data_IF_767839454948
#
_entry.id   IF_767839454948
#
_cell.length_a   1.000
_cell.length_b   1.000
_cell.length_c   1.000
_cell.angle_alpha   90.00
_cell.angle_beta   90.00
_cell.angle_gamma   90.00
#
_symmetry.space_group_name_H-M   'P 1'
#
loop_
_entity.id
_entity.type
_entity.pdbx_description
1 polymer ?
#
# COMPACT_ATOMS: atom_id res chain seq x y z
N UNK A 1 58.80 1.84 31.36
CA UNK A 1 57.57 1.58 30.42
C UNK A 1 56.59 2.34 30.81
N UNK A 2 56.42 3.38 30.04
CA UNK A 2 54.84 4.20 30.77
C UNK A 2 53.90 3.51 29.77
N UNK A 3 52.61 3.25 30.61
CA UNK A 3 51.43 2.96 30.26
C UNK A 3 50.66 4.18 29.33
N UNK A 4 50.52 3.80 28.00
CA UNK A 4 49.27 4.80 27.64
C UNK A 4 48.13 4.65 27.81
N UNK A 5 47.79 5.86 28.23
CA UNK A 5 46.20 6.20 28.41
C UNK A 5 45.24 5.78 27.16
N UNK A 6 44.03 5.28 27.08
CA UNK A 6 43.29 5.57 25.93
C UNK A 6 42.87 6.55 25.61
N UNK A 7 42.73 7.13 23.99
CA UNK A 7 42.42 8.26 23.90
C UNK A 7 40.77 8.63 23.94
N UNK A 8 40.33 9.47 24.18
CA UNK A 8 39.14 9.73 24.09
C UNK A 8 38.34 10.00 23.36
N UNK A 9 38.11 9.40 22.10
CA UNK A 9 37.11 10.00 20.81
C UNK A 9 35.86 10.78 21.25
N UNK A 10 36.20 12.32 21.02
CA UNK A 10 34.96 13.59 20.74
C UNK A 10 34.15 12.93 19.94
N UNK A 11 32.53 12.85 20.38
CA UNK A 11 31.84 12.89 20.19
C UNK A 11 31.25 13.74 19.20
N UNK A 12 31.83 13.76 18.08
CA UNK A 12 31.55 15.10 16.78
C UNK A 12 29.75 15.45 17.43
N UNK A 13 29.45 16.89 17.50
CA UNK A 13 28.08 17.45 17.82
C UNK A 13 27.67 16.77 16.53
N UNK A 14 26.56 16.29 16.67
CA UNK A 14 25.15 15.88 15.80
C UNK A 14 24.98 17.25 15.15
N UNK A 15 24.96 17.85 13.55
CA UNK A 15 24.45 18.64 13.07
C UNK A 15 23.26 19.02 13.13
N UNK A 16 22.67 20.51 14.03
CA UNK A 16 21.45 20.51 14.17
C UNK A 16 20.45 20.61 12.93
N UNK A 17 19.32 19.64 13.27
CA UNK A 17 18.27 19.37 12.24
C UNK A 17 18.13 20.49 11.12
N UNK A 18 18.66 20.20 9.63
CA UNK A 18 17.91 21.41 8.66
C UNK A 18 16.55 21.33 8.84
N UNK A 19 15.46 22.74 8.98
CA UNK A 19 14.04 22.82 9.11
C UNK A 19 13.85 22.67 7.67
N UNK A 20 13.39 21.49 7.54
CA UNK A 20 12.99 21.11 5.89
C UNK A 20 11.38 21.88 6.07
N UNK A 21 11.33 22.86 5.39
CA UNK A 21 9.91 23.43 4.75
C UNK A 21 9.33 22.73 3.92
N UNK A 22 8.08 22.10 4.64
CA UNK A 22 7.04 21.45 4.46
C UNK A 22 7.15 20.05 4.91
N UNK A 23 7.34 19.53 6.03
CA UNK A 23 6.56 18.53 6.40
C UNK A 23 4.95 18.55 6.07
N UNK A 24 4.11 17.63 5.74
CA UNK A 24 3.29 17.52 5.05
C UNK A 24 2.27 17.50 6.54
N UNK A 25 1.75 18.12 7.48
CA UNK A 25 1.07 17.06 8.40
C UNK A 25 0.07 16.29 7.78
N UNK A 26 0.51 15.06 8.32
CA UNK A 26 -0.20 13.85 8.25
C UNK A 26 -1.42 14.65 8.70
N UNK A 27 -2.92 14.85 8.35
CA UNK A 27 -3.83 15.08 9.00
C UNK A 27 -4.11 13.55 9.45
N UNK A 28 -3.84 12.94 10.64
CA UNK A 28 -4.72 11.65 11.37
C UNK A 28 -6.02 11.67 10.59
N UNK A 29 -6.87 10.85 9.74
CA UNK A 29 -8.00 11.14 9.29
C UNK A 29 -8.23 10.32 10.82
N UNK A 30 -9.57 10.91 11.37
CA UNK A 30 -10.16 10.15 12.76
C UNK A 30 -10.48 8.56 12.76
N UNK A 31 -10.33 7.62 12.05
CA UNK A 31 -10.58 6.74 11.48
C UNK A 31 -9.35 5.38 11.53
N UNK A 32 -7.84 6.57 11.70
CA UNK A 32 -6.77 5.47 11.88
C UNK A 32 -6.13 5.14 12.94
N UNK A 33 -6.19 4.13 13.42
CA UNK A 33 -5.91 3.32 14.47
C UNK A 33 -4.61 4.14 15.28
N UNK A 34 -4.80 4.75 16.82
CA UNK A 34 -3.58 5.11 17.24
C UNK A 34 -2.04 4.12 17.22
N UNK A 35 -2.27 3.09 17.69
CA UNK A 35 -1.83 1.98 17.40
C UNK A 35 -0.97 1.77 16.37
N UNK A 36 -1.08 1.33 15.73
CA UNK A 36 -0.73 0.60 13.94
C UNK A 36 -0.47 1.92 13.02
N UNK A 37 -1.19 2.95 13.49
CA UNK A 37 -1.60 4.07 11.92
C UNK A 37 -1.80 3.35 10.68
N UNK A 38 -2.59 2.99 10.82
CA UNK A 38 -3.24 2.46 9.68
C UNK A 38 -2.42 1.31 8.59
N UNK A 39 -1.46 0.73 9.29
CA UNK A 39 -0.56 -0.47 8.66
C UNK A 39 -1.03 -1.79 9.02
N UNK A 40 -2.10 -1.72 9.84
CA UNK A 40 -2.64 -2.83 10.57
C UNK A 40 -1.54 -3.85 11.26
N UNK A 41 -0.63 -3.34 12.01
CA UNK A 41 0.85 -4.16 12.31
C UNK A 41 1.45 -3.42 13.60
N UNK A 42 1.64 -3.83 14.78
CA UNK A 42 2.01 -3.50 16.09
C UNK A 42 3.15 -3.53 16.24
N UNK A 43 4.22 -2.88 16.59
CA UNK A 43 5.77 -3.00 16.87
C UNK A 43 6.02 -3.42 18.57
N UNK A 44 6.24 -4.01 18.87
CA UNK A 44 6.35 -4.81 20.51
C UNK A 44 7.58 -5.00 20.26
N UNK A 45 8.94 -3.57 21.21
CA UNK A 45 9.87 -3.42 22.02
C UNK A 45 10.72 -5.13 22.14
N UNK A 46 11.55 -5.73 21.49
CA UNK A 46 12.10 -6.67 21.81
C UNK A 46 11.72 -7.99 21.36
N UNK A 47 10.21 -7.71 20.49
CA UNK A 47 9.93 -9.16 20.22
C UNK A 47 9.13 -8.90 18.41
N UNK A 48 9.60 -7.54 18.28
CA UNK A 48 9.26 -7.55 16.64
C UNK A 48 7.97 -7.31 16.47
N UNK A 49 6.96 -7.38 15.30
CA UNK A 49 5.86 -6.89 15.18
C UNK A 49 4.20 -8.06 15.42
N UNK A 50 3.76 -7.85 15.55
CA UNK A 50 2.43 -8.51 15.41
C UNK A 50 1.17 -8.00 14.96
N UNK A 51 0.30 -8.90 14.65
CA UNK A 51 -1.41 -8.40 13.99
C UNK A 51 -1.86 -7.47 15.17
N UNK A 52 -2.24 -5.94 14.97
CA UNK A 52 -2.98 -4.89 15.67
C UNK A 52 -4.57 -5.47 15.68
N UNK A 53 -4.87 -5.00 17.22
CA UNK A 53 -6.42 -5.52 17.68
C UNK A 53 -7.49 -5.15 16.69
N UNK A 54 -7.00 -3.85 16.13
CA UNK A 54 -7.96 -3.30 15.38
C UNK A 54 -8.28 -3.72 13.57
N UNK A 55 -7.59 -4.63 13.53
CA UNK A 55 -7.69 -5.60 12.01
C UNK A 55 -8.92 -6.56 12.72
N UNK A 56 -9.46 -6.61 14.21
CA UNK A 56 -10.51 -7.59 14.15
C UNK A 56 -11.56 -6.73 13.86
N UNK A 57 -11.49 -5.33 14.42
CA UNK A 57 -12.74 -4.56 14.02
C UNK A 57 -13.33 -4.30 13.36
N UNK A 58 -11.92 -3.83 12.01
CA UNK A 58 -11.82 -3.80 10.31
C UNK A 58 -12.80 -5.02 9.88
N UNK A 59 -12.89 -5.94 9.99
CA UNK A 59 -13.48 -6.84 9.68
C UNK A 59 -15.03 -6.74 9.49
N UNK A 60 -15.53 -5.78 10.15
CA UNK A 60 -16.98 -5.43 10.12
C UNK A 60 -17.10 -3.74 9.26
N UNK A 61 -16.16 -3.34 8.61
CA UNK A 61 -16.06 -2.71 7.45
C UNK A 61 -16.12 -2.83 5.99
N UNK A 62 -17.03 -1.74 5.16
CA UNK A 62 -16.90 -2.48 4.43
C UNK A 62 -15.71 -2.82 3.88
N UNK A 63 -15.38 -3.53 2.53
CA UNK A 63 -14.43 -4.46 2.03
C UNK A 63 -14.15 -3.01 1.27
N UNK A 64 -14.19 -2.77 0.17
CA UNK A 64 -14.15 -1.43 -0.71
C UNK A 64 -13.46 -0.43 0.33
N UNK A 65 -13.96 -0.01 1.46
CA UNK A 65 -13.51 0.98 2.61
C UNK A 65 -11.76 0.62 2.86
N UNK A 66 -11.73 -0.41 3.07
CA UNK A 66 -10.74 -1.31 3.61
C UNK A 66 -9.49 -1.28 2.70
N UNK A 67 -10.11 -1.79 1.29
CA UNK A 67 -8.85 -1.37 0.29
C UNK A 67 -8.51 -0.11 0.47
N UNK A 68 -9.15 0.92 0.65
CA UNK A 68 -8.27 2.15 0.32
C UNK A 68 -8.20 2.56 -1.20
N UNK A 69 -9.08 2.40 -1.93
CA UNK A 69 -9.02 3.17 -3.23
C UNK A 69 -8.79 4.32 -3.18
N UNK A 70 -8.20 4.95 -4.06
CA UNK A 70 -7.87 6.31 -3.99
C UNK A 70 -9.73 7.16 -4.92
N UNK A 71 -10.21 8.33 -4.60
CA UNK A 71 -11.37 8.48 -4.91
C UNK A 71 -11.77 8.43 -6.59
N UNK A 72 -9.96 8.97 -7.24
CA UNK A 72 -9.94 9.29 -8.76
C UNK A 72 -10.78 7.91 -9.40
N UNK A 73 -10.59 6.70 -8.47
CA UNK A 73 -10.21 5.06 -9.01
C UNK A 73 -11.78 4.46 -8.62
N UNK A 74 -12.72 5.50 -7.97
CA UNK A 74 -14.01 4.69 -7.25
C UNK A 74 -15.27 4.18 -8.25
N UNK A 75 -14.84 4.75 -9.58
CA UNK A 75 -16.01 4.45 -10.66
C UNK A 75 -14.98 3.27 -11.85
N UNK A 76 -14.00 2.91 -11.00
CA UNK A 76 -12.92 2.09 -12.09
C UNK A 76 -13.81 0.57 -11.94
N UNK A 77 -14.08 0.21 -12.95
CA UNK A 77 -14.90 -1.29 -12.81
C UNK A 77 -14.65 -1.64 -13.99
N UNK A 78 -14.77 -3.17 -14.48
CA UNK A 78 -14.35 -4.05 -15.77
C UNK A 78 -15.79 -2.86 -16.89
N UNK A 79 -16.70 -2.98 -16.15
CA UNK A 79 -17.91 -1.99 -17.34
C UNK A 79 -17.35 -0.42 -17.83
N UNK A 80 -16.96 -0.13 -17.34
CA UNK A 80 -16.45 1.31 -17.14
C UNK A 80 -14.77 1.15 -17.93
N UNK A 81 -14.59 0.43 -18.60
CA UNK A 81 -13.20 0.29 -18.73
C UNK A 81 -13.08 0.45 -20.51
N UNK A 82 -12.68 1.57 -21.21
CA UNK A 82 -12.83 1.59 -22.50
C UNK A 82 -11.54 0.91 -23.47
N UNK A 83 -12.15 -0.02 -24.22
CA UNK A 83 -11.64 -0.94 -25.24
C UNK A 83 -11.78 -0.23 -26.26
N UNK A 84 -10.45 0.92 -26.54
CA UNK A 84 -10.43 1.37 -28.10
C UNK A 84 -9.58 0.99 -28.82
N UNK A 85 -9.05 -0.45 -28.68
CA UNK A 85 -8.44 -1.39 -29.40
C UNK A 85 -8.12 -2.73 -29.54
N UNK A 86 -7.47 -3.75 -29.77
CA UNK A 86 -7.91 -5.12 -29.64
C UNK A 86 -6.87 -5.49 -28.40
N UNK A 87 -5.67 -4.83 -28.25
CA UNK A 87 -4.91 -5.08 -26.70
C UNK A 87 -5.61 -4.52 -25.60
N UNK A 88 -6.42 -3.28 -25.85
CA UNK A 88 -7.36 -3.49 -24.64
C UNK A 88 -8.20 -4.03 -24.31
N UNK A 89 -8.81 -4.42 -25.22
CA UNK A 89 -9.88 -5.60 -25.06
C UNK A 89 -9.35 -7.22 -25.07
N UNK A 90 -7.86 -7.42 -25.31
CA UNK A 90 -7.29 -8.46 -25.01
C UNK A 90 -6.83 -8.40 -23.34
N UNK A 91 -6.82 -7.01 -23.19
CA UNK A 91 -6.29 -7.15 -21.49
C UNK A 91 -7.70 -6.71 -20.55
N UNK A 92 -8.47 -6.65 -20.75
CA UNK A 92 -9.68 -6.34 -20.14
C UNK A 92 -9.91 -8.02 -20.01
N UNK A 93 -10.29 -8.40 -21.06
CA UNK A 93 -10.58 -10.21 -21.14
C UNK A 93 -9.69 -11.04 -19.92
N UNK A 94 -8.66 -10.79 -20.45
CA UNK A 94 -7.36 -11.78 -19.54
C UNK A 94 -7.86 -11.42 -17.73
N UNK A 95 -7.56 -9.67 -17.54
CA UNK A 95 -8.55 -9.62 -16.09
C UNK A 95 -9.36 -9.99 -16.20
N UNK A 96 -10.38 -10.06 -16.44
CA UNK A 96 -12.07 -10.62 -16.00
C UNK A 96 -11.66 -12.35 -15.83
N UNK A 97 -11.23 -12.78 -17.17
CA UNK A 97 -10.96 -14.33 -17.08
C UNK A 97 -10.03 -14.66 -15.39
N UNK A 98 -9.47 -13.74 -14.55
CA UNK A 98 -8.46 -13.95 -13.53
C UNK A 98 -9.06 -13.85 -12.51
N UNK A 99 -9.52 -12.49 -12.57
CA UNK A 99 -10.60 -12.33 -11.69
C UNK A 99 -11.42 -13.41 -10.77
N UNK A 100 -12.18 -14.14 -12.40
CA UNK A 100 -13.42 -15.53 -11.83
C UNK A 100 -12.70 -16.26 -11.66
N UNK A 101 -11.34 -17.00 -12.01
CA UNK A 101 -11.07 -17.91 -11.78
C UNK A 101 -10.17 -17.73 -10.04
N UNK A 102 -10.15 -16.78 -9.49
CA UNK A 102 -9.26 -16.64 -8.55
C UNK A 102 -10.70 -17.20 -7.09
N UNK A 103 -9.82 -17.83 -5.99
CA UNK A 103 -8.71 -18.09 -5.96
C UNK A 103 -7.96 -19.33 -6.36
N UNK A 104 -8.18 -20.23 -7.21
CA UNK A 104 -7.95 -21.04 -7.78
C UNK A 104 -7.00 -21.12 -9.13
N UNK A 105 -6.28 -20.06 -8.73
CA UNK A 105 -4.95 -19.46 -10.40
C UNK A 105 -3.86 -19.54 -10.11
N UNK A 106 -3.40 -20.72 -10.62
CA UNK A 106 -1.92 -21.10 -10.68
C UNK A 106 -0.92 -19.91 -10.95
N UNK A 107 -1.08 -18.87 -11.51
CA UNK A 107 0.08 -17.88 -11.69
C UNK A 107 -0.50 -16.57 -11.56
N UNK A 108 0.40 -15.73 -11.16
CA UNK A 108 -0.48 -14.50 -10.98
C UNK A 108 -0.49 -13.28 -12.64
N UNK A 109 -1.10 -12.15 -12.50
CA UNK A 109 -1.05 -11.46 -13.29
C UNK A 109 0.10 -10.53 -13.54
N UNK A 110 0.17 -10.25 -14.32
CA UNK A 110 1.35 -8.83 -14.81
C UNK A 110 0.95 -7.79 -15.70
N UNK A 111 0.10 -6.57 -15.25
CA UNK A 111 -0.21 -5.47 -16.08
C UNK A 111 1.00 -4.57 -16.45
N UNK A 112 1.81 -4.65 -17.94
CA UNK A 112 2.57 -4.35 -18.55
C UNK A 112 2.61 -3.33 -19.75
N UNK A 113 2.88 -1.83 -19.81
CA UNK A 113 2.63 -0.90 -20.79
C UNK A 113 2.93 0.24 -20.66
N UNK A 114 2.86 1.26 -21.77
CA UNK A 114 2.89 2.75 -21.59
C UNK A 114 2.01 3.11 -20.09
N UNK A 115 2.23 4.41 -19.81
CA UNK A 115 1.38 5.76 -19.05
C UNK A 115 0.33 5.55 -19.31
N UNK A 116 -0.79 5.76 -18.90
CA UNK A 116 -2.09 6.04 -19.36
C UNK A 116 -3.42 5.41 -20.10
N UNK A 117 -2.48 3.68 -20.04
CA UNK A 117 -3.46 2.51 -21.10
C UNK A 117 -4.35 2.10 -20.16
N UNK A 118 -4.67 2.28 -18.99
CA UNK A 118 -5.16 1.83 -17.57
C UNK A 118 -5.18 0.53 -17.22
N UNK A 119 -3.68 0.51 -16.93
CA UNK A 119 -2.79 -0.80 -16.00
C UNK A 119 -3.91 -0.32 -14.43
N UNK A 120 -3.93 0.67 -13.69
CA UNK A 120 -4.61 0.92 -12.32
C UNK A 120 -5.93 0.67 -12.64
N UNK A 121 -6.71 1.04 -13.60
CA UNK A 121 -8.36 0.79 -13.58
C UNK A 121 -8.67 -0.69 -13.42
N UNK A 122 -7.57 -1.26 -14.81
CA UNK A 122 -7.75 -2.96 -14.34
C UNK A 122 -7.63 -3.80 -13.38
N UNK A 123 -6.36 -3.28 -12.61
CA UNK A 123 -6.18 -4.17 -11.21
C UNK A 123 -6.97 -3.51 -10.07
N UNK A 124 -7.87 -2.17 -10.38
CA UNK A 124 -8.61 -1.77 -9.81
C UNK A 124 -10.11 -2.60 -9.70
N UNK A 125 -10.46 -2.80 -10.74
CA UNK A 125 -11.40 -3.74 -11.55
C UNK A 125 -11.46 -5.13 -10.48
N UNK A 126 -10.41 -5.50 -11.08
CA UNK A 126 -9.83 -7.40 -10.54
C UNK A 126 -10.14 -7.02 -8.61
N UNK A 127 -9.77 -6.05 -7.89
CA UNK A 127 -9.86 -6.47 -6.54
C UNK A 127 -11.20 -5.86 -6.42
N UNK A 128 -11.72 -4.98 -7.14
CA UNK A 128 -13.37 -4.88 -6.50
C UNK A 128 -14.55 -6.48 -6.84
N UNK A 129 -13.49 -7.12 -7.76
CA UNK A 129 -14.91 -8.46 -7.77
C UNK A 129 -13.75 -9.16 -6.93
N UNK A 130 -13.17 -9.04 -6.07
CA UNK A 130 -12.12 -10.47 -5.19
C UNK A 130 -12.92 -10.07 -4.16
N UNK A 131 -13.39 -8.42 -3.50
CA UNK A 131 -13.80 -8.34 -2.06
C UNK A 131 -15.44 -8.50 -2.07
#
# INVERSE_FOLDING_TARGET
MPQQKPKTHNLREVPQRIAMPNVVEFVADSDTCPICFGTGMELIAGKGARKCECRKTVRGQDPLKAARIPAKYQNASFPTYLTLDRYKERALKKAFDFAKQYPNVSQGLLLAGPVGVGKTHLAISILKELI
#
